data_IF_103404128716
#
_entry.id   IF_103404128716
#
_cell.length_a   1.000
_cell.length_b   1.000
_cell.length_c   1.000
_cell.angle_alpha   90.00
_cell.angle_beta   90.00
_cell.angle_gamma   90.00
#
_symmetry.space_group_name_H-M   'P 1'
#
loop_
_entity.id
_entity.type
_entity.pdbx_description
1 polymer ?
#
# COMPACT_ATOMS: atom_id res chain seq x y z
N UNK A 1 4.33 -19.50 6.11
CA UNK A 1 4.01 -17.59 6.49
C UNK A 1 4.27 -17.19 7.97
N UNK A 2 5.13 -16.13 8.09
CA UNK A 2 5.35 -15.69 9.34
C UNK A 2 4.10 -15.32 10.14
N UNK A 3 4.36 -14.88 11.25
CA UNK A 3 3.49 -14.99 12.79
C UNK A 3 3.16 -13.58 12.30
N UNK A 4 3.32 -12.46 11.99
CA UNK A 4 2.55 -11.07 11.54
C UNK A 4 2.30 -11.01 9.93
N UNK A 5 1.84 -12.08 9.50
CA UNK A 5 1.42 -11.92 7.85
C UNK A 5 0.67 -13.53 7.67
N UNK A 6 -0.88 -13.08 7.72
CA UNK A 6 -1.68 -14.27 7.60
C UNK A 6 -2.31 -14.49 6.02
N UNK A 7 -2.52 -15.23 5.25
CA UNK A 7 -3.39 -15.33 4.29
C UNK A 7 -4.34 -16.85 4.57
N UNK A 8 -5.75 -16.13 4.31
CA UNK A 8 -6.33 -17.15 4.41
C UNK A 8 -7.91 -16.93 3.22
N UNK A 9 -8.07 -18.36 2.76
CA UNK A 9 -9.83 -18.18 1.94
C UNK A 9 -10.91 -18.09 2.35
N UNK A 10 -11.35 -16.61 1.87
CA UNK A 10 -12.87 -16.75 2.18
C UNK A 10 -14.11 -16.85 1.03
N UNK A 11 -13.93 -17.93 0.52
CA UNK A 11 -14.77 -17.99 -0.66
C UNK A 11 -13.65 -17.98 -2.13
N UNK A 12 -14.37 -17.34 -2.84
CA UNK A 12 -13.47 -17.02 -3.96
C UNK A 12 -12.17 -15.71 -3.50
N UNK A 13 -12.25 -15.68 -2.47
CA UNK A 13 -11.76 -14.09 -2.12
C UNK A 13 -10.05 -14.89 -1.25
N UNK A 14 -9.05 -14.28 -2.08
CA UNK A 14 -8.11 -14.13 -0.64
C UNK A 14 -7.54 -12.92 0.63
N UNK A 15 -7.84 -13.42 1.72
CA UNK A 15 -7.84 -12.56 2.75
C UNK A 15 -6.33 -12.29 3.29
N UNK A 16 -5.53 -11.21 2.89
CA UNK A 16 -4.31 -11.18 3.76
C UNK A 16 -4.14 -9.86 5.11
N UNK A 17 -4.13 -10.77 5.88
CA UNK A 17 -3.75 -9.94 7.23
C UNK A 17 -2.44 -9.33 7.51
N UNK A 18 -2.06 -8.02 7.52
CA UNK A 18 -0.84 -7.68 8.51
C UNK A 18 -0.95 -7.53 9.87
N UNK A 19 -0.65 -7.97 10.72
CA UNK A 19 -0.73 -8.20 12.34
C UNK A 19 0.25 -8.34 13.03
N UNK A 20 1.31 -7.27 13.09
CA UNK A 20 2.57 -7.07 13.58
C UNK A 20 2.56 -7.27 15.60
N UNK A 21 1.47 -6.72 15.94
CA UNK A 21 1.19 -6.72 17.67
C UNK A 21 1.29 -5.47 17.79
N UNK A 22 1.56 -4.30 17.02
CA UNK A 22 2.01 -2.98 17.16
C UNK A 22 1.68 -2.27 15.99
N UNK A 23 1.99 -1.31 14.93
CA UNK A 23 2.15 -0.50 14.02
C UNK A 23 2.24 -0.79 12.80
N UNK A 24 2.58 -2.19 12.33
CA UNK A 24 2.76 -3.05 11.00
C UNK A 24 3.46 -2.13 10.52
N UNK A 25 4.61 -2.05 10.55
CA UNK A 25 6.02 -1.27 10.28
C UNK A 25 6.37 -2.64 9.54
N UNK A 26 6.69 -1.54 8.07
CA UNK A 26 6.72 -2.35 6.79
C UNK A 26 8.45 -2.66 6.47
N UNK A 27 8.82 -3.61 7.85
CA UNK A 27 9.96 -4.17 7.81
C UNK A 27 10.25 -5.46 6.48
N UNK A 28 11.37 -5.71 6.43
CA UNK A 28 11.85 -7.35 6.07
C UNK A 28 10.61 -7.86 5.88
N UNK A 29 10.67 -8.28 6.92
CA UNK A 29 10.09 -9.85 7.56
C UNK A 29 8.33 -9.08 7.10
N UNK A 30 7.90 -8.41 7.46
CA UNK A 30 6.68 -8.21 7.12
C UNK A 30 6.41 -8.15 5.53
N UNK A 31 7.24 -7.30 4.62
CA UNK A 31 7.23 -7.25 3.57
C UNK A 31 7.43 -8.36 3.04
N UNK A 32 8.49 -9.53 3.05
CA UNK A 32 7.82 -11.19 2.71
C UNK A 32 7.26 -11.82 3.24
N UNK A 33 6.84 -11.73 4.26
CA UNK A 33 5.34 -12.35 4.85
C UNK A 33 4.14 -11.92 3.54
N UNK A 34 4.06 -10.61 3.55
CA UNK A 34 2.86 -10.03 2.19
C UNK A 34 3.45 -10.67 0.79
N UNK A 35 4.78 -10.99 0.33
CA UNK A 35 4.89 -11.53 -0.69
C UNK A 35 4.75 -12.85 -0.51
N UNK A 36 4.80 -13.23 0.02
CA UNK A 36 4.32 -15.31 0.22
C UNK A 36 2.45 -15.12 0.07
N UNK A 37 2.16 -14.18 1.27
CA UNK A 37 0.58 -14.48 1.05
C UNK A 37 0.43 -13.70 -0.86
N UNK A 38 0.76 -13.03 -0.92
CA UNK A 38 0.36 -13.13 -2.48
C UNK A 38 0.98 -13.99 -3.75
N UNK A 39 1.75 -14.49 -3.26
CA UNK A 39 2.51 -15.73 -4.02
C UNK A 39 1.21 -16.60 -4.00
N UNK A 40 0.96 -16.93 -2.66
CA UNK A 40 -0.67 -17.83 -2.58
C UNK A 40 -1.87 -17.87 -3.25
N UNK A 41 -2.12 -16.35 -3.02
CA UNK A 41 -3.24 -15.70 -3.77
C UNK A 41 -2.89 -16.07 -5.37
N UNK A 42 -1.62 -15.41 -6.08
CA UNK A 42 -1.71 -15.94 -7.65
C UNK A 42 -1.70 -17.47 -8.04
N UNK A 43 -1.35 -18.25 -7.42
CA UNK A 43 -1.43 -19.27 -7.46
C UNK A 43 -3.18 -20.11 -7.19
N UNK A 44 -3.73 -19.50 -6.17
CA UNK A 44 -5.17 -19.27 -6.44
C UNK A 44 -6.20 -19.03 -7.37
N UNK A 45 -5.16 -17.87 -8.09
CA UNK A 45 -6.11 -16.69 -9.16
C UNK A 45 -7.23 -16.31 -8.63
N UNK A 46 -7.19 -15.97 -7.51
CA UNK A 46 -8.43 -14.97 -6.67
C UNK A 46 -8.20 -13.94 -6.58
N UNK A 47 -9.06 -12.44 -6.17
CA UNK A 47 -8.92 -11.23 -5.62
C UNK A 47 -8.69 -10.97 -4.61
N UNK A 48 -8.01 -10.15 -4.19
CA UNK A 48 -7.07 -10.12 -2.62
C UNK A 48 -7.79 -8.95 -1.84
N UNK A 49 -8.36 -9.08 -0.97
CA UNK A 49 -8.26 -8.33 0.42
C UNK A 49 -7.03 -8.27 0.99
N UNK A 50 -5.85 -6.77 1.05
CA UNK A 50 -5.09 -6.90 2.19
C UNK A 50 -6.32 -5.75 3.61
N UNK A 51 -5.55 -6.31 4.15
CA UNK A 51 -5.90 -5.51 5.41
C UNK A 51 -5.09 -5.66 6.50
N UNK A 52 -5.22 -4.61 7.39
CA UNK A 52 -4.04 -4.37 9.00
C UNK A 52 -5.30 -4.65 9.88
N UNK A 53 -4.95 -4.77 11.52
CA UNK A 53 -5.36 -4.63 12.89
C UNK A 53 -6.48 -3.32 12.96
N UNK A 54 -7.08 -3.92 13.36
CA UNK A 54 -7.97 -2.63 13.98
C UNK A 54 -6.71 -1.48 14.16
N UNK A 55 -7.33 -0.43 13.78
CA UNK A 55 -6.79 1.21 13.92
C UNK A 55 -5.97 1.19 12.98
N UNK A 56 -4.98 0.53 12.35
CA UNK A 56 -3.74 1.05 12.10
C UNK A 56 -3.98 -0.20 10.74
N UNK A 57 -3.45 0.90 9.25
CA UNK A 57 -3.04 -0.27 8.31
C UNK A 57 -1.31 -0.74 8.35
N UNK A 58 -0.77 0.30 8.42
CA UNK A 58 0.61 0.59 8.58
C UNK A 58 1.16 1.97 9.28
N UNK A 59 2.11 1.98 9.74
CA UNK A 59 2.55 2.83 10.13
C UNK A 59 3.92 3.48 9.06
N UNK A 60 4.07 2.73 8.06
CA UNK A 60 5.58 2.77 7.34
C UNK A 60 6.82 2.15 7.65
N UNK A 61 7.85 3.01 7.55
CA UNK A 61 8.54 1.57 7.69
C UNK A 61 9.20 1.66 8.94
N UNK A 62 9.96 0.22 9.53
CA UNK A 62 10.86 0.34 10.85
C UNK A 62 11.91 1.16 10.70
N UNK A 63 11.70 2.14 12.02
CA UNK A 63 12.34 3.18 12.39
C UNK A 63 13.67 2.39 12.92
N UNK A 64 13.74 1.38 13.08
CA UNK A 64 14.98 0.68 14.43
C UNK A 64 15.95 0.52 13.19
N UNK A 65 15.41 -0.28 12.12
CA UNK A 65 16.36 -0.38 10.84
C UNK A 65 16.19 0.90 10.16
N UNK A 66 15.57 1.52 10.06
CA UNK A 66 16.76 3.17 9.38
C UNK A 66 17.23 3.92 10.12
N UNK A 67 17.25 3.93 11.42
CA UNK A 67 18.39 4.25 12.75
C UNK A 67 19.84 3.32 12.95
N UNK A 68 19.60 2.29 12.52
CA UNK A 68 20.43 1.62 12.22
C UNK A 68 21.46 1.15 11.06
N UNK A 69 20.81 2.21 10.38
CA UNK A 69 21.57 2.29 8.77
C UNK A 69 22.16 1.17 8.25
N UNK A 70 23.20 1.10 6.85
CA UNK A 70 23.37 -0.33 6.17
C UNK A 70 22.11 -0.48 5.21
N UNK A 71 23.03 -1.50 5.05
CA UNK A 71 22.28 -2.40 3.66
C UNK A 71 20.91 -2.62 3.81
N UNK A 72 20.56 -2.99 5.25
CA UNK A 72 19.28 -3.51 5.52
C UNK A 72 17.78 -2.27 5.45
N UNK A 73 18.63 -1.23 5.56
CA UNK A 73 17.98 0.16 5.18
C UNK A 73 17.74 0.31 3.71
N UNK A 74 18.52 0.05 3.08
CA UNK A 74 18.25 0.02 1.65
C UNK A 74 17.58 -1.00 1.34
N UNK A 75 17.59 -2.01 1.46
CA UNK A 75 17.02 -2.94 1.20
C UNK A 75 15.25 -2.86 1.76
N UNK A 76 15.31 -2.49 3.10
CA UNK A 76 13.81 -2.37 3.20
C UNK A 76 13.12 -1.32 2.32
N UNK A 77 13.85 -0.16 2.45
CA UNK A 77 13.25 0.80 1.48
C UNK A 77 12.52 0.45 -0.39
N UNK A 78 13.85 -0.42 -0.65
CA UNK A 78 13.68 -0.67 -1.94
C UNK A 78 12.59 -1.82 -2.36
N UNK A 79 12.39 -2.86 -1.09
CA UNK A 79 11.69 -3.95 -1.08
C UNK A 79 10.47 -3.20 -0.83
N UNK A 80 10.19 -2.12 0.14
CA UNK A 80 8.82 -1.42 0.44
C UNK A 80 8.06 -0.97 -1.34
N UNK A 81 8.91 -0.22 -1.90
CA UNK A 81 8.11 0.20 -3.04
C UNK A 81 8.05 -0.84 -4.15
N UNK A 82 8.71 -1.98 -4.31
CA UNK A 82 8.87 -3.24 -5.08
C UNK A 82 7.46 -3.61 -4.84
N UNK A 83 7.28 -3.89 -3.70
CA UNK A 83 5.76 -4.30 -2.36
C UNK A 83 4.68 -3.26 -3.57
N UNK A 84 4.77 -1.95 -3.18
CA UNK A 84 3.87 -1.42 -4.24
C UNK A 84 3.62 -1.43 -5.34
N UNK A 85 4.58 -1.72 -6.36
CA UNK A 85 4.95 -1.89 -7.67
C UNK A 85 4.05 -3.02 -8.15
N UNK A 86 3.79 -4.66 -7.03
CA UNK A 86 3.84 -5.60 -7.30
C UNK A 86 2.20 -5.76 -6.83
N UNK A 87 1.70 -4.96 -5.84
CA UNK A 87 0.44 -4.71 -5.97
C UNK A 87 -0.52 -4.11 -7.34
N UNK A 88 0.17 -2.67 -7.23
CA UNK A 88 -0.39 -2.12 -8.52
C UNK A 88 -0.33 -3.04 -9.83
N UNK A 89 0.90 -3.82 -10.15
CA UNK A 89 0.47 -5.02 -11.19
C UNK A 89 0.46 -6.04 -10.78
N UNK A 90 -0.59 -6.60 -9.80
CA UNK A 90 -0.68 -7.77 -9.55
C UNK A 90 -2.41 -8.57 -10.67
N UNK A 91 -1.91 -9.72 -10.60
CA UNK A 91 -2.82 -10.22 -12.02
C UNK A 91 -4.29 -10.12 -12.02
N UNK A 92 -4.45 -9.83 -10.27
CA UNK A 92 -6.51 -10.14 -10.21
C UNK A 92 -6.93 -8.80 -9.20
N UNK A 93 -7.65 -8.16 -9.24
CA UNK A 93 -8.25 -7.24 -8.17
C UNK A 93 -7.60 -7.58 -6.75
N UNK A 94 -6.95 -6.07 -6.57
CA UNK A 94 -6.40 -5.73 -5.42
C UNK A 94 -7.80 -5.04 -4.45
N UNK A 95 -8.38 -5.19 -3.65
CA UNK A 95 -8.71 -4.56 -2.49
C UNK A 95 -7.84 -4.18 -1.36
N UNK A 96 -7.97 -3.04 -1.15
CA UNK A 96 -7.33 -2.66 0.47
C UNK A 96 -8.27 -1.97 1.20
N UNK A 97 -8.79 -3.01 2.64
CA UNK A 97 -9.57 -2.37 3.28
C UNK A 97 -8.56 -2.06 4.77
N UNK A 98 -8.94 -0.46 4.82
CA UNK A 98 -7.73 -0.06 5.80
C UNK A 98 -8.94 0.26 6.99
N UNK A 99 -8.07 -0.59 8.06
CA UNK A 99 -9.42 -0.08 9.45
C UNK A 99 -8.58 0.40 10.05
N UNK A 100 -7.90 1.81 10.26
CA UNK A 100 -7.49 3.23 10.59
C UNK A 100 -6.01 3.78 9.94
N UNK A 101 -5.38 3.82 10.76
CA UNK A 101 -3.92 4.55 10.08
C UNK A 101 -3.54 4.10 8.74
N UNK A 102 -2.72 4.94 7.67
CA UNK A 102 -2.15 4.74 6.77
C UNK A 102 -1.11 5.51 6.68
N UNK A 103 0.32 5.72 7.65
CA UNK A 103 1.05 6.90 7.27
C UNK A 103 2.10 6.35 6.53
N UNK A 104 2.99 7.36 5.98
CA UNK A 104 4.19 7.10 5.29
C UNK A 104 4.02 5.98 4.30
N UNK A 105 4.92 4.61 3.90
CA UNK A 105 4.43 3.53 3.43
C UNK A 105 3.58 3.09 3.76
N UNK A 106 2.75 3.28 4.86
CA UNK A 106 1.75 2.95 4.93
C UNK A 106 0.48 3.48 3.67
N UNK A 107 0.65 4.65 3.44
CA UNK A 107 -0.47 5.16 2.63
C UNK A 107 0.50 4.86 1.07
N UNK A 108 1.17 4.40 0.94
CA UNK A 108 1.30 3.86 -0.58
C UNK A 108 1.26 2.68 -0.96
N UNK A 109 1.63 2.01 0.18
CA UNK A 109 0.76 0.36 0.04
C UNK A 109 -0.80 0.54 0.06
N UNK A 110 -1.77 1.25 0.44
CA UNK A 110 -3.07 1.48 0.30
C UNK A 110 -3.51 2.36 -0.83
N UNK A 111 -2.74 3.05 -1.07
CA UNK A 111 -2.96 3.75 -3.21
C UNK A 111 -2.54 2.62 -3.40
N UNK A 112 -2.09 1.64 -3.65
CA UNK A 112 -1.43 0.51 -4.18
C UNK A 112 -2.91 -0.68 -5.23
N UNK A 113 -3.80 -0.26 -4.25
CA UNK A 113 -4.60 -1.46 -4.03
C UNK A 113 -5.57 -0.83 -5.58
N UNK A 114 -6.59 -1.36 -6.22
CA UNK A 114 -7.39 -1.31 -7.20
C UNK A 114 -8.85 -0.80 -6.45
N UNK A 115 -9.12 -0.90 -5.25
CA UNK A 115 -10.42 0.11 -4.61
C UNK A 115 -9.34 -0.42 -3.23
N UNK A 116 -9.98 1.06 -2.65
CA UNK A 116 -9.53 1.46 -1.05
C UNK A 116 -10.70 1.90 -0.36
N UNK A 117 -10.91 0.86 1.08
CA UNK A 117 -12.14 1.01 2.07
C UNK A 117 -11.54 1.47 3.15
N UNK A 118 -11.75 2.77 3.35
CA UNK A 118 -11.57 3.02 4.78
C UNK A 118 -12.80 2.97 6.11
N UNK A 119 -11.99 3.30 7.26
CA UNK A 119 -13.31 3.59 8.10
C UNK A 119 -13.60 4.67 8.82
N UNK A 120 -14.49 4.48 9.34
CA UNK A 120 -15.06 6.44 9.92
C UNK A 120 -14.07 6.55 10.99
N UNK A 121 -13.78 7.05 11.84
CA UNK A 121 -13.16 7.40 12.88
C UNK A 121 -12.00 8.88 13.13
N UNK A 122 -11.47 8.51 14.10
CA UNK A 122 -10.52 9.96 14.14
C UNK A 122 -9.10 9.35 13.45
N UNK A 123 -8.80 8.70 11.95
CA UNK A 123 -8.18 8.17 11.16
C UNK A 123 -7.00 9.40 10.48
N UNK A 124 -5.54 9.02 10.35
CA UNK A 124 -5.09 10.36 9.41
C UNK A 124 -4.25 9.15 8.45
N UNK A 125 -4.12 9.67 7.21
CA UNK A 125 -2.96 8.97 5.45
C UNK A 125 -2.56 9.97 4.82
N UNK A 126 -1.51 9.92 5.65
CA UNK A 126 -0.40 10.64 5.50
C UNK A 126 0.65 10.25 5.06
N UNK A 127 1.30 11.10 3.89
CA UNK A 127 2.43 10.82 3.27
C UNK A 127 3.63 11.77 4.09
N UNK A 128 4.06 11.85 5.25
CA UNK A 128 4.62 12.29 6.09
C UNK A 128 6.48 12.91 5.90
N UNK A 129 6.64 12.46 4.70
CA UNK A 129 8.38 12.76 4.56
C UNK A 129 8.69 14.28 4.95
N UNK A 130 7.68 15.16 4.42
CA UNK A 130 8.17 16.08 4.27
C UNK A 130 7.97 16.73 6.10
N UNK A 131 6.87 16.31 6.88
CA UNK A 131 7.36 16.90 8.00
C UNK A 131 8.23 16.31 8.83
N UNK A 132 8.90 15.16 8.80
CA UNK A 132 9.54 14.33 9.38
C UNK A 132 11.23 14.78 8.51
N UNK A 133 11.40 15.74 7.94
CA UNK A 133 12.60 16.10 6.95
C UNK A 133 13.25 15.51 6.23
N UNK A 134 12.74 14.09 5.73
CA UNK A 134 12.56 13.61 4.17
C UNK A 134 12.21 14.32 2.86
N UNK A 135 13.14 14.43 1.90
CA UNK A 135 12.46 14.94 0.71
C UNK A 135 11.50 13.22 0.20
N UNK A 136 10.51 13.48 -0.08
CA UNK A 136 9.49 12.48 -1.32
C UNK A 136 10.25 12.09 -1.97
N UNK A 137 10.29 10.60 -2.24
CA UNK A 137 10.90 9.78 -3.07
C UNK A 137 10.56 10.20 -4.01
N UNK A 138 11.10 10.04 -5.59
CA UNK A 138 10.24 10.30 -7.04
C UNK A 138 9.00 8.96 -7.17
N UNK A 139 9.72 7.71 -6.63
CA UNK A 139 8.81 6.40 -6.90
C UNK A 139 7.48 6.57 -6.55
N UNK A 140 7.62 7.08 -4.85
CA UNK A 140 6.22 7.59 -4.31
C UNK A 140 5.36 8.85 -4.51
N UNK A 141 6.04 9.65 -5.21
CA UNK A 141 5.49 10.87 -6.42
C UNK A 141 4.27 10.69 -7.35
N UNK A 142 5.08 9.07 -7.94
CA UNK A 142 4.15 8.67 -9.28
C UNK A 142 2.67 7.82 -8.71
N UNK A 143 2.78 7.49 -7.51
CA UNK A 143 1.81 6.55 -6.47
C UNK A 143 0.51 8.09 -6.46
N UNK A 144 1.09 8.64 -5.51
CA UNK A 144 0.28 9.82 -5.22
C UNK A 144 0.01 10.47 -6.86
N UNK A 145 0.58 10.91 -7.92
CA UNK A 145 0.21 11.60 -9.02
C UNK A 145 -1.41 10.28 -9.84
N UNK A 146 -0.86 9.27 -9.84
CA UNK A 146 -1.76 8.56 -10.34
C UNK A 146 -3.32 8.08 -9.41
N UNK A 147 -3.51 8.79 -8.13
CA UNK A 147 -4.00 7.95 -7.14
C UNK A 147 -5.17 9.56 -6.44
N UNK A 148 -4.12 10.38 -6.07
CA UNK A 148 -4.94 11.42 -5.65
C UNK A 148 -5.64 12.92 -6.55
N UNK A 149 -6.40 13.48 -6.24
CA UNK A 149 -6.80 14.78 -7.25
C UNK A 149 -5.54 15.67 -7.20
N UNK A 150 -5.71 16.40 -8.60
CA UNK A 150 -4.30 17.20 -8.63
C UNK A 150 -3.75 18.10 -7.41
N UNK A 151 -5.51 18.99 -6.78
CA UNK A 151 -5.10 19.51 -5.40
C UNK A 151 -4.90 18.91 -4.36
N UNK A 152 -5.39 17.26 -4.00
CA UNK A 152 -4.44 16.89 -2.94
C UNK A 152 -3.14 16.60 -3.04
N UNK A 153 -2.70 16.26 -4.63
CA UNK A 153 -1.32 15.89 -4.70
C UNK A 153 -0.08 16.95 -4.80
N UNK A 154 -0.40 18.07 -4.85
CA UNK A 154 0.55 19.55 -3.78
C UNK A 154 0.77 19.34 -2.78
N UNK A 155 -0.78 18.68 -2.10
CA UNK A 155 -0.81 19.34 -0.47
C UNK A 155 -0.35 18.22 0.07
N UNK A 156 -0.18 16.93 -0.23
CA UNK A 156 0.12 15.78 0.37
C UNK A 156 1.75 15.82 0.23
N UNK A 157 2.42 16.05 -1.39
CA UNK A 157 3.91 15.80 -1.61
C UNK A 157 4.58 17.36 -0.42
N UNK A 158 4.02 18.38 -1.23
CA UNK A 158 4.70 18.94 -0.69
C UNK A 158 4.75 20.09 1.09
N UNK A 159 3.36 19.77 1.46
CA UNK A 159 2.98 20.17 2.67
C UNK A 159 2.74 19.48 3.78
N UNK A 160 2.93 18.09 3.12
CA UNK A 160 2.45 17.01 4.31
C UNK A 160 1.27 16.96 4.84
N UNK A 161 0.20 17.31 4.38
CA UNK A 161 -1.10 17.27 4.44
C UNK A 161 -1.79 15.61 5.07
N UNK A 162 -2.44 15.50 5.74
CA UNK A 162 -2.80 14.32 5.95
C UNK A 162 -4.28 14.53 6.23
N UNK A 163 -5.03 13.77 5.18
CA UNK A 163 -6.46 13.12 4.56
C UNK A 163 -6.70 12.66 5.96
N UNK A 164 -8.02 12.70 6.19
CA UNK A 164 -9.09 12.05 7.01
C UNK A 164 -9.96 11.30 6.23
N UNK A 165 -11.10 10.53 6.89
CA UNK A 165 -11.70 9.77 6.99
C UNK A 165 -13.01 10.53 6.35
N UNK A 166 -13.02 11.77 6.54
CA UNK A 166 -14.24 12.78 6.26
C UNK A 166 -13.84 13.24 4.89
N UNK A 167 -12.13 13.91 4.74
CA UNK A 167 -12.23 14.10 3.14
C UNK A 167 -10.98 13.34 2.11
N UNK A 168 -11.13 12.09 2.93
CA UNK A 168 -10.58 10.72 1.95
C UNK A 168 -10.65 10.77 0.38
N UNK A 169 -12.25 10.42 0.32
CA UNK A 169 -13.35 10.04 -0.92
C UNK A 169 -12.83 11.03 -1.69
N UNK A 170 -12.91 12.47 -1.57
CA UNK A 170 -13.36 13.49 -2.38
C UNK A 170 -11.82 13.65 -3.21
N UNK A 171 -10.43 13.70 -1.76
CA UNK A 171 -9.08 13.97 -2.29
C UNK A 171 -8.66 12.33 -2.97
N UNK A 172 -9.38 11.34 -3.20
CA UNK A 172 -8.98 10.65 -4.60
C UNK A 172 -8.05 9.38 -3.88
N UNK A 173 -8.09 9.44 -2.00
CA UNK A 173 -7.14 8.77 -1.18
C UNK A 173 -7.95 7.47 -0.99
N UNK A 174 -9.35 7.72 -0.99
CA UNK A 174 -10.16 6.23 -0.54
C UNK A 174 -11.20 6.42 -1.71
N UNK A 175 -12.06 5.24 -1.82
CA UNK A 175 -12.83 4.98 -2.50
C UNK A 175 -14.11 5.14 -2.11
N UNK A 176 -14.42 4.25 -0.64
CA UNK A 176 -15.18 4.30 0.34
C UNK A 176 -15.10 4.10 2.23
N UNK A 177 -16.03 5.19 2.96
CA UNK A 177 -15.68 5.09 4.02
C UNK A 177 -17.16 4.32 4.44
N UNK A 178 -16.75 3.17 5.57
CA UNK A 178 -17.80 2.25 6.00
C UNK A 178 -17.05 2.52 7.63
N UNK A 179 -18.44 2.06 8.51
CA UNK A 179 -18.16 1.72 9.68
C UNK A 179 -17.31 0.84 9.90
N UNK A 180 -16.38 0.52 11.07
CA UNK A 180 -15.49 -0.37 11.09
C UNK A 180 -15.83 -1.93 11.36
N UNK A 181 -16.95 -2.04 11.98
CA UNK A 181 -17.30 -3.17 11.98
C UNK A 181 -18.19 -4.44 10.74
N UNK A 182 -17.80 -2.63 9.29
CA UNK A 182 -18.49 -3.72 8.59
C UNK A 182 -17.45 -3.56 7.27
N UNK A 183 -16.46 -2.95 7.60
CA UNK A 183 -14.91 -3.09 6.59
C UNK A 183 -14.84 -4.37 6.03
N UNK A 184 -14.86 -5.23 6.54
CA UNK A 184 -13.88 -6.77 5.95
C UNK A 184 -15.06 -7.14 5.76
N UNK A 185 -16.12 -7.56 5.89
CA UNK A 185 -17.57 -8.15 5.09
C UNK A 185 -17.10 -7.13 3.75
N UNK A 186 -17.47 -5.78 3.58
CA UNK A 186 -17.76 -5.01 2.58
C UNK A 186 -16.40 -5.24 1.46
N UNK A 187 -15.59 -5.02 2.10
CA UNK A 187 -14.11 -5.34 1.24
C UNK A 187 -13.97 -7.46 0.58
N UNK A 188 -14.48 -8.06 1.43
CA UNK A 188 -14.83 -9.15 0.88
C UNK A 188 -15.75 -9.69 0.36
N UNK A 189 -16.70 -9.03 0.14
CA UNK A 189 -18.14 -8.90 -0.65
C UNK A 189 -17.86 -8.33 -2.32
N UNK A 190 -17.19 -7.25 -2.24
CA UNK A 190 -16.64 -6.65 -3.34
C UNK A 190 -15.56 -7.19 -4.17
N UNK A 191 -14.62 -7.53 -3.35
CA UNK A 191 -13.85 -8.65 -3.84
C UNK A 191 -14.49 -9.77 -4.39
N UNK A 192 -15.14 -10.18 -4.07
CA UNK A 192 -16.29 -11.41 -4.43
C UNK A 192 -17.14 -11.36 -5.76
N UNK A 193 -17.55 -9.77 -6.20
CA UNK A 193 -17.86 -9.56 -7.13
C UNK A 193 -16.90 -9.64 -8.32
N UNK A 194 -15.87 -9.37 -7.93
CA UNK A 194 -14.63 -9.33 -9.35
C UNK A 194 -14.61 -10.57 -9.94
N UNK A 195 -14.62 -11.85 -9.21
CA UNK A 195 -14.77 -13.12 -10.40
C UNK A 195 -15.82 -13.17 -11.04
N UNK A 196 -16.90 -12.55 -11.71
CA UNK A 196 -17.80 -12.19 -12.80
C UNK A 196 -16.62 -11.45 -13.50
N UNK A 197 -15.25 -10.94 -13.53
CA UNK A 197 -14.22 -10.45 -14.55
C UNK A 197 -13.89 -11.39 -15.33
N UNK A 198 -13.09 -11.52 -16.55
CA UNK A 198 -12.22 -12.11 -16.97
C UNK A 198 -10.95 -11.41 -16.71
N UNK A 199 -10.45 -12.77 -15.70
CA UNK A 199 -9.14 -12.35 -15.21
C UNK A 199 -8.34 -12.16 -15.82
N UNK A 200 -8.00 -12.42 -17.40
CA UNK A 200 -6.81 -12.29 -18.51
C UNK A 200 -6.83 -10.78 -18.90
N UNK A 201 -8.33 -10.71 -19.22
CA UNK A 201 -8.60 -8.96 -19.50
C UNK A 201 -8.63 -8.16 -18.73
N UNK A 202 -8.80 -8.18 -17.48
CA UNK A 202 -8.08 -7.22 -16.37
C UNK A 202 -6.81 -7.51 -16.36
N UNK A 203 -6.09 -8.49 -16.39
CA UNK A 203 -4.80 -7.86 -15.83
C UNK A 203 -3.98 -7.38 -17.69
N UNK A 204 -4.55 -7.50 -18.26
CA UNK A 204 -3.85 -6.74 -19.30
C UNK A 204 -3.94 -5.31 -19.62
N UNK A 205 -5.39 -5.10 -19.39
CA UNK A 205 -6.00 -4.11 -19.22
C UNK A 205 -5.32 -3.34 -17.49
N UNK A 206 -5.22 -3.65 -16.55
CA UNK A 206 -4.53 -3.33 -15.87
C UNK A 206 -2.93 -2.96 -15.89
N UNK A 207 -2.49 -3.66 -16.76
CA UNK A 207 -0.85 -3.25 -16.87
C UNK A 207 -1.14 -2.43 -17.73
N UNK A 208 -1.76 -2.33 -19.11
CA UNK A 208 -1.75 -1.12 -19.96
C UNK A 208 -2.39 0.54 -19.53
N UNK A 209 -3.20 0.44 -18.45
CA UNK A 209 -3.74 1.88 -17.56
C UNK A 209 -2.40 2.20 -16.77
N UNK A 210 -1.69 1.20 -15.87
CA UNK A 210 -0.67 1.43 -15.17
C UNK A 210 0.62 1.64 -16.28
N UNK A 211 1.08 1.39 -17.25
CA UNK A 211 2.22 1.09 -18.02
C UNK A 211 3.68 2.46 -17.83
N UNK A 212 2.44 3.71 -17.70
CA UNK A 212 3.28 4.84 -17.82
C UNK A 212 3.76 5.01 -16.03
N UNK A 213 3.00 4.77 -15.59
CA UNK A 213 3.35 4.66 -13.93
C UNK A 213 4.18 4.05 -13.13
N UNK A 214 3.87 2.75 -13.46
CA UNK A 214 5.03 1.29 -13.47
C UNK A 214 6.42 2.07 -14.03
N UNK A 215 6.70 2.15 -15.38
CA UNK A 215 7.99 3.17 -15.84
C UNK A 215 8.73 4.32 -15.08
N UNK A 216 7.54 5.17 -14.90
CA UNK A 216 8.28 6.59 -14.10
C UNK A 216 8.57 6.04 -12.23
N UNK A 217 7.69 5.02 -12.21
CA UNK A 217 8.09 4.10 -10.47
C UNK A 217 9.29 3.67 -10.74
N UNK A 218 9.67 2.81 -11.76
CA UNK A 218 10.83 2.06 -12.07
C UNK A 218 11.83 3.28 -12.28
N UNK A 219 11.79 4.23 -13.07
CA UNK A 219 13.14 5.08 -13.14
C UNK A 219 13.44 5.97 -12.03
N UNK A 220 12.39 6.34 -10.94
CA UNK A 220 12.09 7.16 -9.99
C UNK A 220 13.07 6.32 -8.53
N UNK A 221 12.69 4.90 -8.73
CA UNK A 221 13.11 3.96 -8.11
C UNK A 221 14.96 4.14 -8.21
N UNK A 222 15.72 4.05 -9.29
CA UNK A 222 16.49 3.89 -9.60
C UNK A 222 17.51 5.34 -8.61
N UNK A 223 16.71 6.31 -8.90
CA UNK A 223 17.32 7.54 -8.44
C UNK A 223 17.43 7.35 -6.69
N UNK A 224 16.02 7.09 -6.24
CA UNK A 224 16.19 7.01 -4.89
C UNK A 224 16.94 5.92 -4.23
N UNK A 225 17.14 4.90 -5.30
CA UNK A 225 18.75 3.90 -4.88
C UNK A 225 19.96 4.33 -4.22
N UNK A 226 19.84 5.47 -5.55
CA UNK A 226 21.18 6.19 -5.95
C UNK A 226 21.72 7.13 -4.18
N UNK A 227 20.52 7.60 -4.11
CA UNK A 227 20.42 8.63 -2.46
C UNK A 227 20.50 7.84 -1.72
N UNK A 228 19.47 6.76 -1.01
CA UNK A 228 19.91 6.10 -0.32
C UNK A 228 20.72 5.04 0.43
N UNK A 229 21.45 4.54 -1.01
CA UNK A 229 23.14 3.93 -0.85
C UNK A 229 24.34 4.94 -0.04
N UNK A 230 23.72 6.50 -0.62
CA UNK A 230 24.77 7.19 -0.31
C UNK A 230 23.78 8.18 1.46
N UNK A 231 23.54 7.57 1.34
CA UNK A 231 22.67 8.29 2.99
C UNK A 231 23.03 7.33 3.91
N UNK A 232 22.76 5.81 3.84
CA UNK A 232 22.87 4.74 4.69
C UNK A 232 24.39 4.09 4.59
N UNK A 233 24.86 4.11 3.77
CA UNK A 233 26.21 3.18 3.25
C UNK A 233 27.68 3.73 3.58
N UNK A 234 27.30 4.83 3.55
CA UNK A 234 28.31 6.37 4.32
C UNK A 234 29.14 6.28 5.16
#
# INVERSE_FOLDING_TARGET
MSDIVTYARHGGVGVITMDDGKANAVSLALQAGVHAALDAAEADGVPVVLTGRTGILSAGFDLKTLAASGQPAVDMLNGGLQLSMRLLSFPTPVVVACPGHAIAMGIFLMLSGDYRIGVKGNYKYAANEVAIGMTMPFSTIEILRHRVTPAALTRAVVLAEAFTPDNAVENGVLDLVVDESELLTTAIQLAESYNALNMTAHAHSKKRLRAEMLGAMTAGLSKDLDGWQKQFLA
#
